data_IF_630458767136
#
_entry.id   IF_630458767136
#
_cell.length_a   1.000
_cell.length_b   1.000
_cell.length_c   1.000
_cell.angle_alpha   90.00
_cell.angle_beta   90.00
_cell.angle_gamma   90.00
#
_symmetry.space_group_name_H-M   'P 1'
#
loop_
_entity.id
_entity.type
_entity.pdbx_description
1 polymer ?
#
# COMPACT_ATOMS: atom_id res chain seq x y z
N UNK A 1 23.78 8.86 -17.89
CA UNK A 1 22.34 9.88 -16.95
C UNK A 1 21.91 8.90 -16.14
N UNK A 2 21.91 9.30 -14.20
CA UNK A 2 21.76 8.74 -13.39
C UNK A 2 20.05 9.18 -13.46
N UNK A 3 19.13 8.57 -13.43
CA UNK A 3 17.96 8.45 -12.61
C UNK A 3 17.31 8.74 -11.83
N UNK A 4 16.67 10.41 -11.89
CA UNK A 4 16.16 10.93 -11.03
C UNK A 4 15.40 10.89 -10.54
N UNK A 5 15.18 10.20 -9.08
CA UNK A 5 14.28 9.85 -8.46
C UNK A 5 13.32 10.49 -7.77
N UNK A 6 11.50 10.42 -7.74
CA UNK A 6 10.37 11.18 -8.00
C UNK A 6 10.29 10.89 -6.06
N UNK A 7 10.45 12.05 -5.50
CA UNK A 7 9.79 12.50 -4.35
C UNK A 7 8.54 12.99 -4.53
N UNK A 8 7.75 12.17 -3.65
CA UNK A 8 6.10 12.60 -3.57
C UNK A 8 6.10 13.67 -2.71
N UNK A 9 5.30 14.30 -3.02
CA UNK A 9 4.61 15.64 -2.00
C UNK A 9 3.82 15.16 -1.05
N UNK A 10 3.81 15.14 0.43
CA UNK A 10 2.96 14.46 1.27
C UNK A 10 1.70 15.68 1.18
N UNK A 11 0.84 14.98 1.61
CA UNK A 11 -0.68 15.72 1.89
C UNK A 11 -0.36 16.82 2.73
N UNK A 12 -0.69 18.16 2.99
CA UNK A 12 -1.17 18.98 4.09
C UNK A 12 -2.03 17.90 5.42
N UNK A 13 -1.96 18.82 6.37
CA UNK A 13 -2.38 18.14 7.32
C UNK A 13 -3.77 17.82 7.18
N UNK A 14 -4.28 19.09 6.65
CA UNK A 14 -5.82 18.47 6.36
C UNK A 14 -6.68 17.71 5.24
N UNK A 15 -5.08 17.16 4.88
CA UNK A 15 -5.66 15.77 3.85
C UNK A 15 -5.31 14.68 3.94
N UNK A 16 -4.12 14.15 5.18
CA UNK A 16 -3.60 13.19 5.45
C UNK A 16 -5.37 12.63 6.12
N UNK A 17 -5.11 11.04 6.23
CA UNK A 17 -5.96 10.78 6.94
C UNK A 17 -5.60 10.48 8.01
N UNK A 18 -7.18 10.45 9.45
CA UNK A 18 -6.67 10.97 10.56
C UNK A 18 -6.85 8.85 11.08
N UNK A 19 -6.93 8.23 10.27
CA UNK A 19 -6.55 7.16 10.77
C UNK A 19 -7.33 6.14 9.58
N UNK A 20 -7.50 4.63 9.97
CA UNK A 20 -8.19 3.62 9.21
C UNK A 20 -9.33 3.67 9.81
N UNK A 21 -10.40 3.91 8.34
CA UNK A 21 -11.90 3.35 8.87
C UNK A 21 -11.96 1.84 8.34
N UNK A 22 -12.15 1.27 9.25
CA UNK A 22 -13.06 0.39 9.44
C UNK A 22 -14.24 0.04 8.80
N UNK A 23 -14.08 -0.41 7.51
CA UNK A 23 -15.37 -0.95 6.74
C UNK A 23 -15.46 -2.72 6.90
N UNK A 24 -15.42 -3.61 7.72
CA UNK A 24 -15.11 -4.81 7.86
C UNK A 24 -16.04 -5.62 6.97
N UNK A 25 -15.97 -6.92 6.15
CA UNK A 25 -17.33 -7.45 5.63
C UNK A 25 -17.59 -8.47 6.63
N UNK A 26 -18.98 -8.79 6.32
CA UNK A 26 -19.10 -10.01 6.68
C UNK A 26 -18.59 -10.94 7.09
N UNK A 27 -18.34 -11.64 8.42
CA UNK A 27 -17.67 -13.11 8.59
C UNK A 27 -18.00 -13.96 7.74
N UNK A 28 -19.04 -14.18 7.47
CA UNK A 28 -19.48 -15.97 6.41
C UNK A 28 -19.58 -15.71 4.82
N UNK A 29 -18.90 -14.24 4.79
CA UNK A 29 -18.55 -14.28 2.94
C UNK A 29 -17.71 -14.49 2.60
N UNK A 30 -17.76 -15.54 0.84
CA UNK A 30 -16.87 -16.04 0.64
C UNK A 30 -15.35 -15.77 -0.05
N UNK A 31 -15.45 -14.30 0.30
CA UNK A 31 -13.43 -13.35 0.18
C UNK A 31 -13.42 -13.28 1.59
N UNK A 32 -13.70 -14.14 2.35
CA UNK A 32 -12.78 -14.48 3.53
C UNK A 32 -12.28 -15.93 3.52
N UNK A 33 -11.01 -15.99 3.52
CA UNK A 33 -10.68 -17.14 3.20
C UNK A 33 -9.98 -18.17 4.30
N UNK A 34 -10.55 -17.67 5.74
CA UNK A 34 -9.44 -18.30 6.85
C UNK A 34 -8.44 -17.67 7.32
N UNK A 35 -7.93 -17.97 8.60
CA UNK A 35 -6.86 -17.57 8.88
C UNK A 35 -5.12 -17.40 8.57
N UNK A 36 -4.91 -16.65 8.03
CA UNK A 36 -3.36 -16.32 7.79
C UNK A 36 -2.10 -15.64 9.18
N UNK A 37 -1.14 -16.08 8.89
CA UNK A 37 -0.06 -15.14 9.20
C UNK A 37 1.10 -14.30 8.20
N UNK A 38 1.11 -13.28 7.66
CA UNK A 38 1.24 -12.59 6.70
C UNK A 38 2.57 -12.58 6.83
N UNK A 39 3.20 -12.40 5.66
CA UNK A 39 4.79 -12.60 6.10
C UNK A 39 5.35 -11.70 4.33
N UNK A 40 4.56 -11.28 3.55
CA UNK A 40 4.56 -10.29 2.84
C UNK A 40 3.21 -9.35 2.87
N UNK A 41 3.86 -8.10 1.67
CA UNK A 41 2.40 -6.89 1.88
C UNK A 41 2.34 -7.12 0.40
N UNK A 42 1.34 -7.18 -0.56
CA UNK A 42 1.31 -7.25 -1.99
C UNK A 42 0.24 -5.66 -2.46
N UNK A 43 1.29 -5.19 -3.13
CA UNK A 43 1.08 -3.79 -3.67
C UNK A 43 -0.11 -3.99 -5.17
N UNK A 44 -1.17 -3.19 -5.00
CA UNK A 44 -2.04 -3.31 -5.92
C UNK A 44 -2.33 -1.70 -6.33
N UNK A 45 -2.66 -1.76 -7.39
CA UNK A 45 -3.80 -0.47 -8.04
C UNK A 45 -5.30 -0.75 -8.45
N UNK A 46 -6.01 -0.16 -8.06
CA UNK A 46 -7.63 -0.33 -8.58
C UNK A 46 -7.65 0.03 -9.94
N UNK A 47 -7.56 -0.08 -11.05
CA UNK A 47 -7.72 0.18 -12.12
C UNK A 47 -8.91 -0.37 -13.22
N UNK A 48 -9.58 0.60 -13.50
CA UNK A 48 -11.26 0.34 -14.63
C UNK A 48 -10.36 -0.38 -15.41
N UNK A 49 -11.12 -1.51 -15.65
CA UNK A 49 -10.55 -2.30 -16.90
C UNK A 49 -10.87 -1.61 -18.68
N UNK A 50 -11.75 -0.56 -18.41
CA UNK A 50 -12.16 0.33 -19.54
C UNK A 50 -11.50 1.49 -19.68
N UNK A 51 -11.04 2.12 -19.14
CA UNK A 51 -9.70 3.24 -19.48
C UNK A 51 -10.56 4.51 -19.22
N UNK A 52 -11.91 4.41 -18.66
CA UNK A 52 -12.97 5.24 -18.60
C UNK A 52 -13.08 5.39 -16.70
N UNK A 53 -12.60 6.45 -16.00
CA UNK A 53 -13.06 6.55 -14.92
C UNK A 53 -14.86 6.73 -14.69
N UNK A 54 -15.37 6.22 -13.85
CA UNK A 54 -17.09 6.78 -13.95
C UNK A 54 -16.96 8.28 -13.51
N UNK A 55 -17.48 9.00 -13.86
CA UNK A 55 -17.36 10.44 -13.05
C UNK A 55 -17.71 10.44 -11.48
N UNK A 56 -18.60 9.34 -10.80
CA UNK A 56 -18.27 9.54 -9.70
C UNK A 56 -18.03 8.44 -8.72
N UNK A 57 -16.98 7.85 -8.97
CA UNK A 57 -16.56 6.51 -8.52
C UNK A 57 -15.36 6.80 -7.33
N UNK A 58 -16.21 6.65 -6.07
CA UNK A 58 -14.98 6.73 -4.77
C UNK A 58 -14.95 5.82 -4.00
N UNK A 59 -14.52 6.03 -2.69
CA UNK A 59 -14.00 4.90 -2.02
C UNK A 59 -15.64 4.24 -1.34
N UNK A 60 -16.32 5.03 -1.16
CA UNK A 60 -17.59 4.11 -0.75
C UNK A 60 -18.18 3.33 -1.53
N UNK A 61 -17.99 3.81 -2.75
CA UNK A 61 -18.77 2.47 -4.32
C UNK A 61 -17.62 1.83 -4.33
N UNK A 62 -15.80 1.64 -4.10
CA UNK A 62 -15.17 0.35 -3.77
C UNK A 62 -16.11 -0.52 -2.35
N UNK A 63 -16.16 0.17 -1.21
CA UNK A 63 -16.73 -0.39 -0.50
C UNK A 63 -17.63 -1.34 -0.64
N UNK A 64 -19.00 -0.52 -1.13
CA UNK A 64 -20.34 -1.47 -1.51
C UNK A 64 -19.52 -2.58 -2.25
N UNK A 65 -19.45 -2.47 -3.60
CA UNK A 65 -18.83 -3.64 -4.24
C UNK A 65 -18.20 -4.39 -4.04
N UNK A 66 -17.44 -4.04 -3.35
CA UNK A 66 -16.40 -5.74 -2.45
C UNK A 66 -17.54 -6.27 -1.79
N UNK A 67 -18.18 -6.09 -1.10
CA UNK A 67 -19.17 -6.40 -0.10
C UNK A 67 -20.35 -7.00 -1.06
N UNK A 68 -20.81 -6.35 -2.14
CA UNK A 68 -21.86 -7.11 -3.18
C UNK A 68 -21.51 -8.14 -3.98
N UNK A 69 -20.17 -8.15 -4.42
CA UNK A 69 -19.44 -9.09 -5.01
C UNK A 69 -19.25 -10.48 -4.11
N UNK A 70 -19.11 -10.17 -2.79
CA UNK A 70 -18.74 -11.49 -1.60
C UNK A 70 -20.38 -12.00 -1.56
N UNK A 71 -21.25 -10.85 -1.44
CA UNK A 71 -22.88 -11.70 -1.31
C UNK A 71 -23.10 -12.47 -2.78
N UNK A 72 -22.57 -12.11 -3.61
CA UNK A 72 -22.99 -13.06 -5.27
C UNK A 72 -21.58 -14.44 -5.06
N UNK A 73 -20.89 -14.43 -4.46
CA UNK A 73 -20.20 -15.66 -4.19
C UNK A 73 -18.82 -15.66 -4.69
N UNK A 74 -18.23 -14.28 -5.03
CA UNK A 74 -16.88 -14.18 -5.29
C UNK A 74 -15.84 -14.06 -4.20
N UNK A 75 -14.82 -15.04 -3.89
CA UNK A 75 -14.02 -14.43 -3.18
C UNK A 75 -12.81 -13.90 -3.11
N UNK A 76 -13.07 -13.02 -4.31
CA UNK A 76 -11.98 -11.74 -4.81
C UNK A 76 -11.97 -10.41 -3.51
N UNK A 77 -11.21 -10.68 -2.58
CA UNK A 77 -11.35 -9.68 -1.38
C UNK A 77 -9.92 -8.85 -1.72
N UNK A 78 -9.74 -7.61 -0.79
CA UNK A 78 -8.53 -7.32 -0.58
C UNK A 78 -8.83 -6.17 1.18
N UNK A 79 -7.62 -5.98 1.79
CA UNK A 79 -7.52 -5.66 2.97
C UNK A 79 -7.78 -4.45 3.06
N UNK A 80 -6.75 -3.74 2.42
CA UNK A 80 -6.63 -2.19 2.25
C UNK A 80 -7.20 -1.28 1.19
N UNK A 81 -8.07 -0.29 0.88
CA UNK A 81 -8.13 0.14 -0.15
C UNK A 81 -7.60 1.39 0.59
N UNK A 82 -7.03 2.78 -0.47
CA UNK A 82 -6.02 3.97 -0.34
C UNK A 82 -6.70 4.70 -1.19
N UNK A 83 -7.51 5.84 -0.81
CA UNK A 83 -7.31 7.05 -1.46
C UNK A 83 -6.50 8.10 -0.95
N UNK A 84 -6.67 9.34 -1.66
CA UNK A 84 -5.91 10.60 -0.87
C UNK A 84 -6.33 11.40 -0.32
N UNK A 85 -7.59 10.73 1.22
CA UNK A 85 -8.49 11.21 1.82
C UNK A 85 -8.50 10.47 2.82
N UNK A 86 -9.01 9.14 2.33
CA UNK A 86 -9.11 8.20 3.62
C UNK A 86 -9.00 6.66 3.02
N UNK A 87 -8.26 6.03 4.04
CA UNK A 87 -7.81 4.74 3.82
C UNK A 87 -8.56 3.53 4.69
N UNK A 88 -9.27 2.97 4.22
CA UNK A 88 -10.58 1.90 4.30
C UNK A 88 -10.13 0.33 4.41
N UNK A 89 -10.31 -0.66 6.10
CA UNK A 89 -9.97 -1.71 6.22
C UNK A 89 -11.43 -2.00 5.89
N UNK A 90 -11.15 -3.68 5.10
CA UNK A 90 -12.62 -4.98 4.59
C UNK A 90 -12.27 -5.61 5.32
N UNK A 91 -10.84 -6.67 5.38
CA UNK A 91 -10.72 -7.72 6.05
C UNK A 91 -9.51 -7.21 7.05
N UNK A 92 -9.40 -7.89 8.16
CA UNK A 92 -8.50 -8.64 9.10
C UNK A 92 -7.19 -8.85 8.29
N UNK A 93 -6.43 -8.56 9.09
CA UNK A 93 -4.70 -8.57 8.70
C UNK A 93 -4.17 -9.96 8.72
N UNK A 94 -4.57 -11.11 9.92
CA UNK A 94 -4.86 -12.41 9.89
C UNK A 94 -5.93 -13.09 8.85
N UNK A 95 -6.43 -12.62 8.42
CA UNK A 95 -7.18 -13.31 7.61
C UNK A 95 -7.24 -13.64 5.97
N UNK A 96 -7.09 -14.12 5.26
CA UNK A 96 -6.48 -14.96 3.91
C UNK A 96 -7.86 -14.24 3.04
N UNK A 97 -7.64 -13.63 1.84
CA UNK A 97 -8.45 -13.44 0.86
C UNK A 97 -7.55 -13.52 -0.73
N UNK A 98 -8.84 -13.69 -1.90
CA UNK A 98 -8.33 -13.62 -3.04
C UNK A 98 -8.06 -12.66 -3.42
N UNK A 99 -6.51 -12.36 -3.81
CA UNK A 99 -5.90 -10.67 -4.31
C UNK A 99 -5.14 -11.18 -5.14
N UNK A 100 -4.13 -11.96 -5.28
CA UNK A 100 -2.63 -12.16 -6.06
C UNK A 100 -2.69 -13.27 -7.31
N UNK A 101 -3.89 -14.14 -6.69
CA UNK A 101 -4.21 -15.45 -7.84
C UNK A 101 -3.61 -16.47 -7.98
N UNK A 102 -2.29 -16.05 -6.38
CA UNK A 102 -2.06 -17.59 -6.64
C UNK A 102 -2.30 -17.93 -4.85
N UNK A 103 -2.03 -19.30 -4.46
CA UNK A 103 -2.35 -19.79 -3.50
C UNK A 103 -1.53 -19.76 -2.11
N UNK A 104 -0.11 -19.26 -3.00
CA UNK A 104 0.74 -19.11 -1.78
C UNK A 104 0.40 -17.36 -1.37
N UNK A 105 0.08 -16.78 -2.16
CA UNK A 105 0.42 -14.38 -2.33
C UNK A 105 -1.17 -14.84 -1.14
N UNK A 106 -2.42 -15.34 -1.57
CA UNK A 106 -3.73 -15.31 -1.42
C UNK A 106 -3.59 -15.61 0.47
N UNK A 107 -2.97 -16.31 1.17
CA UNK A 107 -2.22 -17.09 2.22
C UNK A 107 -0.96 -16.55 2.91
N UNK A 108 -0.27 -15.72 2.69
CA UNK A 108 0.74 -15.16 2.97
C UNK A 108 0.80 -13.84 3.06
N UNK A 109 -0.43 -13.21 2.77
CA UNK A 109 0.03 -11.67 2.09
C UNK A 109 -1.43 -10.74 2.57
N UNK A 110 -0.62 -9.67 3.16
CA UNK A 110 -1.76 -8.63 2.87
C UNK A 110 -1.69 -7.89 1.82
N UNK A 111 -2.85 -7.41 1.06
CA UNK A 111 -3.47 -6.69 0.43
C UNK A 111 -3.56 -5.46 0.09
N UNK A 112 -3.12 -4.51 -0.57
CA UNK A 112 -3.17 -3.22 -0.31
C UNK A 112 -3.35 -2.57 -1.85
N UNK A 113 -5.12 -2.26 -1.84
CA UNK A 113 -5.06 -1.65 -3.44
C UNK A 113 -5.16 0.08 -2.97
N UNK A 114 -4.57 0.32 -3.92
CA UNK A 114 -4.81 2.16 -4.15
C UNK A 114 -5.71 2.64 -5.18
N UNK A 115 -6.35 3.03 -4.81
CA UNK A 115 -7.32 4.19 -5.65
C UNK A 115 -7.13 4.93 -6.83
N UNK A 116 -7.13 4.90 -8.30
CA UNK A 116 -6.40 5.71 -9.43
C UNK A 116 -7.65 6.07 -10.25
N UNK A 117 -8.78 6.74 -9.70
CA UNK A 117 -9.63 7.58 -10.50
C UNK A 117 -9.91 9.13 -10.91
N UNK A 118 -10.64 9.55 -11.47
CA UNK A 118 -10.73 10.78 -11.44
C UNK A 118 -10.74 11.12 -10.23
N UNK A 119 -10.48 12.84 -10.36
CA UNK A 119 -10.95 13.42 -8.71
C UNK A 119 -10.17 13.12 -7.60
N UNK A 120 -9.06 12.10 -7.56
CA UNK A 120 -8.46 11.79 -6.69
C UNK A 120 -6.94 11.91 -6.83
N UNK A 121 -6.44 12.65 -6.07
CA UNK A 121 -5.31 13.14 -6.01
C UNK A 121 -3.77 12.00 -6.12
N UNK A 122 -3.55 11.47 -6.97
CA UNK A 122 -2.35 10.33 -7.38
C UNK A 122 -1.54 10.69 -6.13
N UNK A 123 -0.99 11.58 -6.41
CA UNK A 123 0.49 11.65 -5.22
C UNK A 123 0.35 11.41 -3.91
N UNK A 124 -1.20 12.31 -3.66
CA UNK A 124 -1.35 11.98 -2.17
C UNK A 124 -1.89 10.99 -1.45
N UNK A 125 -2.20 9.78 -2.55
CA UNK A 125 -2.88 8.17 -2.47
C UNK A 125 -1.78 7.34 -2.27
N UNK A 126 -0.91 7.76 -3.22
CA UNK A 126 0.34 6.83 -3.50
C UNK A 126 1.16 7.38 -1.82
N UNK A 127 1.54 8.12 -1.47
CA UNK A 127 1.70 8.73 0.09
C UNK A 127 1.34 7.76 1.37
N UNK A 128 -0.15 7.99 1.42
CA UNK A 128 -1.08 7.64 1.89
C UNK A 128 -1.09 5.82 2.36
N UNK A 129 -0.86 5.43 0.91
CA UNK A 129 -0.41 4.14 0.19
C UNK A 129 1.04 3.27 1.26
N UNK A 130 2.07 4.37 1.00
CA UNK A 130 3.13 3.92 1.08
C UNK A 130 3.15 4.06 2.96
N UNK A 131 2.31 5.38 3.38
CA UNK A 131 2.30 5.49 5.27
C UNK A 131 1.47 3.74 6.04
N UNK A 132 0.96 3.69 5.15
CA UNK A 132 -0.39 2.43 5.42
C UNK A 132 0.88 1.26 5.66
N UNK A 133 1.53 1.05 4.57
CA UNK A 133 2.74 -0.33 4.08
C UNK A 133 4.05 -0.09 5.36
N UNK A 134 3.87 0.99 5.14
CA UNK A 134 5.57 1.27 6.64
C UNK A 134 4.38 0.72 7.51
N UNK A 135 3.38 1.04 8.66
CA UNK A 135 2.56 0.75 9.34
C UNK A 135 2.50 -0.53 9.49
N UNK A 136 2.23 -1.28 8.52
CA UNK A 136 1.73 -2.92 8.74
C UNK A 136 3.31 -3.03 8.75
N UNK A 137 4.67 -3.14 8.23
CA UNK A 137 5.07 -3.59 8.06
C UNK A 137 5.90 -3.59 9.54
N UNK A 138 5.58 -2.08 10.23
CA UNK A 138 6.04 -2.54 11.61
C UNK A 138 5.09 -3.64 12.53
N UNK A 139 3.76 -3.42 12.31
CA UNK A 139 3.23 -4.10 13.26
C UNK A 139 3.17 -6.19 12.59
N UNK A 140 3.55 -6.21 11.55
CA UNK A 140 3.47 -7.46 11.18
C UNK A 140 5.56 -8.03 11.19
N UNK A 141 6.11 -7.40 11.34
CA UNK A 141 7.83 -7.31 11.41
C UNK A 141 7.73 -7.67 9.98
N UNK A 142 7.18 -7.57 8.80
CA UNK A 142 7.46 -7.55 7.59
C UNK A 142 8.51 -6.94 6.48
N UNK A 143 9.67 -7.47 6.29
CA UNK A 143 11.00 -6.29 5.88
C UNK A 143 10.60 -6.01 4.36
N UNK A 144 11.04 -4.57 4.45
CA UNK A 144 10.73 -4.04 2.79
C UNK A 144 10.94 -4.82 1.40
N UNK A 145 12.09 -5.75 1.67
CA UNK A 145 12.15 -6.62 0.62
C UNK A 145 10.78 -7.66 0.37
N UNK A 146 9.84 -7.86 1.23
CA UNK A 146 8.90 -8.48 0.71
C UNK A 146 7.30 -7.38 1.17
N UNK A 147 7.75 -6.15 0.73
CA UNK A 147 6.88 -5.82 0.13
C UNK A 147 6.87 -5.43 -1.27
N UNK A 148 5.70 -6.19 -2.10
CA UNK A 148 6.27 -7.01 -3.55
C UNK A 148 4.90 -6.11 -4.35
N UNK A 149 4.93 -6.66 -5.33
CA UNK A 149 3.85 -6.22 -6.63
C UNK A 149 2.91 -7.34 -6.87
N UNK A 150 2.04 -7.43 -7.43
CA UNK A 150 1.09 -8.01 -7.89
C UNK A 150 2.07 -9.11 -9.13
N UNK A 151 2.23 -8.48 -10.05
CA UNK A 151 3.23 -8.87 -11.14
C UNK A 151 4.18 -9.61 -10.04
N UNK A 152 4.78 -9.50 -9.57
CA UNK A 152 6.16 -10.07 -8.78
C UNK A 152 5.61 -10.99 -7.69
N UNK A 153 4.65 -11.24 -6.94
CA UNK A 153 4.07 -12.02 -6.01
C UNK A 153 3.91 -13.37 -7.47
N UNK A 154 3.21 -13.27 -8.61
CA UNK A 154 2.71 -14.39 -9.84
C UNK A 154 3.74 -14.42 -10.24
N UNK A 155 5.41 -13.86 -10.33
CA UNK A 155 6.46 -14.35 -11.07
C UNK A 155 7.31 -15.44 -9.98
N UNK A 156 7.10 -15.05 -8.69
CA UNK A 156 7.76 -15.63 -7.99
C UNK A 156 7.24 -17.01 -6.88
N UNK A 157 5.53 -17.15 -7.26
CA UNK A 157 4.63 -18.22 -6.70
C UNK A 157 3.39 -19.03 -7.67
N UNK A 158 3.16 -18.16 -8.99
CA UNK A 158 2.33 -18.47 -9.22
C UNK A 158 2.51 -19.69 -10.12
N UNK A 159 1.81 -19.85 -11.23
CA UNK A 159 1.65 -21.19 -11.82
C UNK A 159 2.66 -21.14 -13.35
N UNK A 160 3.44 -22.03 -14.32
CA UNK A 160 4.06 -21.67 -15.20
C UNK A 160 3.72 -20.76 -15.74
N UNK A 161 1.83 -20.73 -16.13
CA UNK A 161 1.44 -19.90 -16.62
C UNK A 161 1.49 -18.10 -16.60
N UNK A 162 1.33 -18.07 -15.07
CA UNK A 162 1.24 -16.98 -14.51
C UNK A 162 2.81 -16.69 -14.29
N UNK A 163 3.60 -17.06 -14.04
CA UNK A 163 5.28 -16.76 -14.03
C UNK A 163 5.96 -16.08 -15.51
N UNK A 164 5.53 -16.90 -16.62
CA UNK A 164 5.51 -16.00 -17.78
C UNK A 164 4.89 -14.68 -17.92
N UNK A 165 3.40 -15.21 -17.30
CA UNK A 165 2.61 -13.99 -18.23
C UNK A 165 2.18 -13.52 -16.92
N UNK A 166 2.41 -12.37 -15.97
CA UNK A 166 2.41 -11.78 -14.81
C UNK A 166 1.23 -11.04 -14.79
N UNK A 167 0.15 -10.67 -14.11
CA UNK A 167 -0.84 -9.87 -14.42
C UNK A 167 0.40 -8.34 -13.92
N UNK A 168 -0.25 -7.61 -14.97
CA UNK A 168 0.31 -5.89 -14.77
C UNK A 168 -0.25 -5.12 -13.64
N UNK A 169 0.07 -5.40 -12.61
CA UNK A 169 -0.20 -4.90 -11.52
C UNK A 169 0.67 -4.62 -10.56
N UNK A 170 0.82 -3.61 -9.44
CA UNK A 170 0.50 -1.99 -10.36
C UNK A 170 0.77 -1.24 -11.78
N UNK A 171 -0.27 -1.19 -12.77
CA UNK A 171 -0.09 -0.93 -14.01
C UNK A 171 1.09 0.27 -14.26
N UNK A 172 0.39 1.53 -13.51
CA UNK A 172 0.57 2.75 -14.07
C UNK A 172 2.48 3.16 -13.16
N UNK A 173 2.66 2.34 -11.74
CA UNK A 173 3.67 2.14 -11.45
C UNK A 173 4.90 1.17 -11.83
N UNK A 174 4.79 0.22 -12.27
CA UNK A 174 5.34 -0.70 -13.39
C UNK A 174 5.55 -0.24 -14.51
N UNK A 175 4.60 1.05 -15.21
CA UNK A 175 5.16 1.35 -16.25
C UNK A 175 6.13 2.78 -16.09
N UNK A 176 6.05 2.99 -14.64
CA UNK A 176 6.54 4.42 -14.60
C UNK A 176 6.20 5.76 -14.42
N UNK A 177 4.76 5.44 -14.41
CA UNK A 177 3.82 6.46 -14.66
C UNK A 177 4.02 7.41 -13.01
N UNK A 178 4.50 8.71 -13.13
CA UNK A 178 4.73 8.92 -11.47
C UNK A 178 5.66 8.62 -10.75
N UNK A 179 6.40 8.22 -11.16
CA UNK A 179 7.10 7.12 -10.14
C UNK A 179 7.06 5.70 -10.56
N UNK A 180 8.28 4.71 -10.30
CA UNK A 180 8.08 3.62 -10.32
C UNK A 180 8.12 2.51 -9.27
N UNK A 181 8.68 1.12 -8.62
CA UNK A 181 8.13 0.26 -7.92
C UNK A 181 9.52 1.03 -6.73
N UNK A 182 10.58 1.34 -7.40
CA UNK A 182 11.98 1.56 -6.42
C UNK A 182 11.59 3.41 -5.96
N UNK A 183 11.06 3.84 -6.61
CA UNK A 183 10.52 5.63 -6.30
C UNK A 183 9.59 5.21 -5.15
N UNK A 184 8.56 4.32 -5.35
CA UNK A 184 7.55 4.22 -4.24
C UNK A 184 8.04 3.25 -2.92
N UNK A 185 9.52 2.70 -2.61
CA UNK A 185 9.70 1.88 -1.97
C UNK A 185 10.77 3.33 -1.27
N UNK A 186 10.81 4.12 -1.78
CA UNK A 186 11.69 5.20 -1.14
C UNK A 186 11.24 5.78 -0.26
N UNK A 187 9.70 5.85 -1.20
CA UNK A 187 8.79 6.71 0.06
C UNK A 187 8.02 6.03 1.23
N UNK A 188 8.40 4.88 1.53
CA UNK A 188 8.41 3.90 2.54
C UNK A 188 9.13 4.46 3.61
N UNK A 189 10.68 3.96 2.80
CA UNK A 189 11.78 4.33 3.52
C UNK A 189 11.64 5.65 3.85
N UNK A 190 10.88 6.73 4.00
CA UNK A 190 10.62 8.08 4.37
C UNK A 190 9.74 7.66 5.41
N UNK A 191 8.78 6.89 5.36
CA UNK A 191 7.83 7.16 6.17
C UNK A 191 8.04 6.60 7.52
N UNK A 192 9.72 5.20 7.83
CA UNK A 192 10.41 5.38 8.42
C UNK A 192 11.11 6.40 9.26
N UNK A 193 12.16 7.07 8.21
CA UNK A 193 12.75 8.12 8.95
C UNK A 193 11.74 9.55 9.32
N UNK A 194 10.90 9.69 8.83
CA UNK A 194 9.70 11.02 9.32
C UNK A 194 8.60 10.16 10.60
N UNK A 195 8.75 8.97 10.72
CA UNK A 195 7.56 8.47 11.74
C UNK A 195 6.20 8.87 11.10
N UNK A 196 6.32 8.40 10.08
CA UNK A 196 5.08 8.43 9.22
C UNK A 196 4.15 7.52 9.43
N UNK A 197 3.36 6.85 10.49
CA UNK A 197 2.50 6.12 10.56
C UNK A 197 1.05 5.97 11.24
N UNK A 198 0.09 4.83 11.17
CA UNK A 198 -1.18 4.87 11.54
C UNK A 198 -0.91 4.19 13.29
N UNK A 199 -1.18 5.51 14.02
CA UNK A 199 -0.04 5.05 15.40
C UNK A 199 -1.42 3.97 15.91
N UNK A 200 -2.97 4.53 15.64
CA UNK A 200 -3.90 4.04 16.30
C UNK A 200 -3.59 2.03 15.53
N UNK A 201 -3.46 1.64 14.55
CA UNK A 201 -2.89 0.45 14.12
C UNK A 201 -2.13 -0.18 15.07
N UNK A 202 -0.95 0.39 15.98
CA UNK A 202 0.45 -0.12 16.48
C UNK A 202 -0.33 -0.02 18.35
N UNK A 203 0.53 -1.40 18.52
CA UNK A 203 0.45 -1.17 19.79
C UNK A 203 1.52 -0.71 20.60
N UNK A 204 1.12 0.21 21.94
CA UNK A 204 1.82 0.60 22.62
C UNK A 204 3.24 0.81 22.74
N UNK A 205 3.74 -0.43 22.79
CA UNK A 205 5.48 -0.93 22.91
C UNK A 205 5.94 -0.11 21.74
N UNK A 206 5.29 -0.18 20.59
CA UNK A 206 5.33 -0.18 19.11
C UNK A 206 5.78 1.29 18.83
N UNK A 207 4.46 1.95 19.14
CA UNK A 207 4.48 3.43 19.54
C UNK A 207 5.75 4.41 19.92
N UNK A 208 5.94 3.72 21.47
CA UNK A 208 7.14 3.72 22.47
C UNK A 208 8.18 3.79 21.23
N UNK A 209 8.70 2.80 20.68
CA UNK A 209 9.92 2.55 19.79
C UNK A 209 10.13 3.61 18.34
N UNK A 210 8.86 4.15 18.07
CA UNK A 210 9.03 4.84 16.87
C UNK A 210 10.27 5.40 16.53
N UNK A 211 10.34 6.93 17.78
CA UNK A 211 11.85 7.34 18.14
C UNK A 211 13.13 6.95 17.74
N UNK A 212 13.44 5.87 18.06
CA UNK A 212 14.39 5.04 17.74
C UNK A 212 14.78 4.26 16.16
N UNK A 213 13.25 3.72 15.79
CA UNK A 213 13.41 3.09 14.59
C UNK A 213 13.58 4.40 13.48
N UNK A 214 13.34 5.80 14.01
CA UNK A 214 13.45 6.59 13.17
C UNK A 214 15.05 6.98 13.13
N UNK A 215 15.64 6.62 13.89
CA UNK A 215 17.16 7.08 14.27
C UNK A 215 18.22 6.14 13.73
N UNK A 216 17.37 4.53 13.18
CA UNK A 216 18.47 3.63 13.02
C UNK A 216 17.86 3.53 11.24
N UNK A 217 16.55 3.88 10.54
CA UNK A 217 16.04 4.14 9.32
C UNK A 217 16.89 5.47 8.71
N UNK A 218 17.48 6.62 9.18
CA UNK A 218 18.10 7.78 9.29
C UNK A 218 19.58 7.16 8.75
N UNK A 219 20.41 6.08 9.43
CA UNK A 219 21.27 6.10 9.47
C UNK A 219 21.39 4.66 8.14
N UNK A 220 20.84 4.01 8.26
CA UNK A 220 20.39 2.82 6.98
C UNK A 220 19.90 3.38 5.86
N UNK A 221 19.03 3.75 5.94
CA UNK A 221 18.47 4.04 4.24
C UNK A 221 18.57 5.84 3.85
N UNK A 222 19.34 6.60 4.56
CA UNK A 222 19.99 7.84 3.82
C UNK A 222 21.40 8.39 4.56
N UNK A 223 22.47 7.78 4.55
CA UNK A 223 23.30 7.75 5.39
C UNK A 223 24.14 9.04 4.47
N UNK A 224 24.73 9.54 5.37
CA UNK A 224 25.28 11.11 5.23
C UNK A 224 26.22 11.46 4.19
N UNK A 225 26.35 10.48 2.84
CA UNK A 225 27.16 11.27 2.00
C UNK A 225 25.82 11.53 0.94
N UNK A 226 24.74 10.94 0.97
CA UNK A 226 23.57 10.97 0.78
C UNK A 226 22.99 12.59 0.75
N UNK A 227 22.87 12.92 2.07
CA UNK A 227 22.12 14.26 2.75
C UNK A 227 22.87 15.66 2.36
N UNK A 228 24.32 15.42 1.97
CA UNK A 228 24.71 16.63 1.15
C UNK A 228 23.80 17.27 0.04
N UNK A 229 23.48 16.33 -0.35
CA UNK A 229 22.94 16.63 -2.32
C UNK A 229 21.31 17.03 -1.98
N UNK A 230 20.74 16.69 -1.07
CA UNK A 230 19.46 16.55 -1.24
C UNK A 230 18.26 17.47 -0.09
N UNK A 231 19.13 18.12 0.44
CA UNK A 231 18.77 18.88 1.90
C UNK A 231 18.10 20.49 1.61
N UNK A 232 18.49 21.31 0.52
CA UNK A 232 18.49 22.27 -0.23
C UNK A 232 16.55 22.25 -0.78
N UNK A 233 16.17 20.92 -0.75
CA UNK A 233 14.70 20.83 -1.50
C UNK A 233 13.98 21.13 -0.37
N UNK A 234 14.10 20.49 0.85
CA UNK A 234 13.47 20.17 2.11
C UNK A 234 12.67 21.51 2.88
N UNK A 235 13.73 22.73 3.18
CA UNK A 235 13.21 23.75 4.11
C UNK A 235 11.84 24.66 3.71
N UNK A 236 11.86 24.43 2.24
CA UNK A 236 10.22 25.00 1.78
C UNK A 236 9.29 24.34 2.23
N UNK A 237 9.11 23.30 3.17
CA UNK A 237 7.84 22.61 3.07
C UNK A 237 7.64 22.78 4.66
N UNK A 238 8.35 23.31 5.64
CA UNK A 238 7.77 23.84 6.94
C UNK A 238 6.78 25.19 7.25
N UNK A 239 6.98 25.62 5.91
CA UNK A 239 6.07 26.69 6.31
C UNK A 239 4.56 26.94 5.46
#
# INVERSE_FOLDING_TARGET
>A
MGKKHIIYKRPSKNNIPVGVTLKLIDEDLPNREGKQDPTYIVIHEVSLRTGRSPKNFNMEHYAKKIVEDGKKGSTIGYHYLVGDKEVYQFIEDDVATSHTGTQFGNKNSIGVERIICEGVNFEYALHNQAQLIATLMLKHNIPLDNVITHKEMQKRFGTPEQQANPKQCPARMLAGIKGDVQDFKNEIKRCFVYGWFFEEMLDEKTIQSIPKIQEISKKKFFPEKEKRHKIHGFEELER
#
